data_IF_155544499642
#
_entry.id   IF_155544499642
#
_cell.length_a   1.000
_cell.length_b   1.000
_cell.length_c   1.000
_cell.angle_alpha   90.00
_cell.angle_beta   90.00
_cell.angle_gamma   90.00
#
_symmetry.space_group_name_H-M   'P 1'
#
loop_
_entity.id
_entity.type
_entity.pdbx_description
1 polymer ?
#
# COMPACT_ATOMS: atom_id res chain seq x y z
N UNK A 1 -0.44 22.72 0.79
CA UNK A 1 -0.40 22.89 -0.52
C UNK A 1 -1.56 22.56 -1.18
N UNK A 2 -1.99 21.37 -0.82
CA UNK A 2 -3.04 20.59 -2.07
C UNK A 2 -4.21 21.60 -1.53
N UNK A 3 -5.07 22.06 -0.76
CA UNK A 3 -6.34 22.85 -0.62
C UNK A 3 -6.92 23.92 -1.99
N UNK A 4 -5.25 24.61 -2.02
CA UNK A 4 -5.37 25.58 -2.51
C UNK A 4 -5.65 25.74 -4.07
N UNK A 5 -5.06 24.50 -4.37
CA UNK A 5 -5.50 23.95 -5.97
C UNK A 5 -6.26 23.70 -6.25
N UNK A 6 -7.29 23.06 -5.10
CA UNK A 6 -8.24 22.39 -5.58
C UNK A 6 -9.91 23.47 -5.51
N UNK A 7 -9.23 24.73 -4.55
CA UNK A 7 -10.09 25.45 -4.27
C UNK A 7 -9.96 26.62 -5.84
N UNK A 8 -8.95 26.99 -6.22
CA UNK A 8 -8.55 27.88 -7.51
C UNK A 8 -9.85 26.98 -8.60
N UNK A 9 -9.45 25.93 -9.08
CA UNK A 9 -9.93 24.91 -9.90
C UNK A 9 -11.69 25.17 -10.00
N UNK A 10 -12.04 24.78 -8.65
CA UNK A 10 -13.38 24.70 -8.51
C UNK A 10 -14.34 26.36 -8.79
N UNK A 11 -13.16 27.44 -8.58
CA UNK A 11 -13.80 28.52 -8.61
C UNK A 11 -14.03 28.97 -10.66
N UNK A 12 -12.47 28.28 -10.91
CA UNK A 12 -12.66 28.44 -12.53
C UNK A 12 -14.16 27.72 -13.26
N UNK A 13 -14.32 26.49 -12.35
CA UNK A 13 -15.80 25.45 -12.87
C UNK A 13 -17.06 26.55 -13.00
N UNK A 14 -17.19 27.03 -12.05
CA UNK A 14 -17.72 27.84 -11.05
C UNK A 14 -18.63 28.97 -12.48
N UNK A 15 -17.23 29.60 -12.52
CA UNK A 15 -17.16 31.01 -13.31
C UNK A 15 -17.29 30.71 -14.52
N UNK A 16 -17.02 29.67 -15.24
CA UNK A 16 -16.92 29.35 -16.15
C UNK A 16 -18.55 28.92 -17.00
N UNK A 17 -19.16 28.35 -15.79
CA UNK A 17 -20.61 27.85 -15.53
C UNK A 17 -21.10 29.20 -16.21
N UNK A 18 -21.03 30.19 -15.22
CA UNK A 18 -22.12 31.75 -15.01
C UNK A 18 -21.87 32.02 -16.31
N UNK A 19 -20.72 31.63 -17.21
CA UNK A 19 -20.57 32.79 -18.45
C UNK A 19 -21.18 31.86 -19.96
N UNK A 20 -21.24 30.39 -19.66
CA UNK A 20 -22.13 29.54 -20.41
C UNK A 20 -23.48 29.41 -20.37
N UNK A 21 -23.97 29.60 -18.81
CA UNK A 21 -25.55 29.83 -18.94
C UNK A 21 -26.32 31.04 -19.21
N UNK A 22 -25.76 32.15 -19.17
CA UNK A 22 -26.15 33.05 -19.42
C UNK A 22 -25.66 33.45 -20.78
N UNK A 23 -26.95 33.97 -21.72
CA UNK A 23 -26.54 34.57 -22.88
C UNK A 23 -26.84 35.91 -22.46
N UNK A 24 -25.94 36.67 -22.34
CA UNK A 24 -26.17 38.39 -22.07
C UNK A 24 -26.14 38.93 -23.09
N UNK A 25 -27.49 39.49 -23.35
CA UNK A 25 -27.79 40.15 -24.88
C UNK A 25 -26.83 41.42 -24.70
N UNK A 26 -26.22 41.73 -26.01
CA UNK A 26 -25.50 42.58 -25.89
C UNK A 26 -23.73 42.51 -25.67
N UNK A 27 -23.24 41.52 -26.17
CA UNK A 27 -21.95 41.22 -25.32
C UNK A 27 -20.78 41.73 -26.21
N UNK A 28 -19.97 43.03 -25.62
CA UNK A 28 -19.02 43.87 -26.65
C UNK A 28 -18.03 42.76 -26.72
N UNK A 29 -16.89 42.77 -27.80
CA UNK A 29 -15.60 42.37 -28.01
C UNK A 29 -14.58 41.97 -26.63
N UNK A 30 -14.58 42.48 -25.89
CA UNK A 30 -14.50 42.54 -24.41
C UNK A 30 -14.94 41.15 -23.95
N UNK A 31 -16.09 40.73 -23.87
CA UNK A 31 -16.51 39.45 -23.21
C UNK A 31 -16.48 38.27 -24.06
N UNK A 32 -15.96 38.78 -25.44
CA UNK A 32 -15.70 37.27 -26.04
C UNK A 32 -14.08 37.06 -25.44
N UNK A 33 -13.15 37.77 -25.44
CA UNK A 33 -11.81 37.20 -24.64
C UNK A 33 -11.73 36.64 -24.05
N UNK A 34 -12.98 37.47 -22.65
CA UNK A 34 -13.20 36.57 -22.03
C UNK A 34 -13.32 35.55 -21.62
N UNK A 35 -14.15 34.95 -22.75
CA UNK A 35 -14.86 33.62 -23.02
C UNK A 35 -13.66 32.66 -23.40
N UNK A 36 -12.79 33.15 -24.46
CA UNK A 36 -12.11 32.25 -24.91
C UNK A 36 -11.24 31.81 -23.68
N UNK A 37 -10.20 32.97 -23.10
CA UNK A 37 -9.63 32.63 -21.61
C UNK A 37 -9.64 31.71 -20.88
N UNK A 38 -11.27 31.67 -20.65
CA UNK A 38 -11.86 30.88 -20.00
C UNK A 38 -11.76 29.06 -20.27
N UNK A 39 -11.70 29.32 -21.59
CA UNK A 39 -11.58 28.02 -22.44
C UNK A 39 -10.21 27.30 -22.31
N UNK A 40 -9.26 28.15 -22.35
CA UNK A 40 -7.86 27.83 -22.23
C UNK A 40 -7.83 27.71 -20.48
N UNK A 41 -7.74 28.27 -19.74
CA UNK A 41 -7.96 27.74 -18.63
C UNK A 41 -8.31 27.09 -18.26
N UNK A 42 -9.63 26.17 -18.61
CA UNK A 42 -10.31 25.15 -18.48
C UNK A 42 -9.53 23.85 -18.99
N UNK A 43 -9.15 24.30 -20.36
CA UNK A 43 -7.97 23.01 -20.96
C UNK A 43 -6.95 23.07 -20.23
N UNK A 44 -6.24 23.99 -19.64
CA UNK A 44 -5.21 23.57 -18.82
C UNK A 44 -5.23 22.94 -17.35
N UNK A 45 -6.27 23.46 -17.32
CA UNK A 45 -6.73 22.82 -15.77
C UNK A 45 -7.13 21.46 -15.54
N UNK A 46 -7.67 20.82 -16.42
CA UNK A 46 -7.84 19.35 -17.02
C UNK A 46 -6.35 18.80 -17.69
N UNK A 47 -5.72 19.66 -18.45
CA UNK A 47 -4.17 18.75 -18.39
C UNK A 47 -3.49 18.46 -17.32
N UNK A 48 -3.75 19.64 -16.12
CA UNK A 48 -2.99 19.48 -15.35
C UNK A 48 -3.56 18.40 -13.97
N UNK A 49 -5.08 18.18 -14.23
CA UNK A 49 -5.68 17.16 -13.42
C UNK A 49 -5.42 15.96 -14.34
N UNK A 50 -5.18 15.60 -15.70
CA UNK A 50 -4.64 14.51 -15.77
C UNK A 50 -3.31 14.39 -15.83
N UNK A 51 -2.54 15.20 -15.78
CA UNK A 51 -1.28 14.74 -15.32
C UNK A 51 -0.63 14.69 -14.18
N UNK A 52 -1.30 14.95 -12.82
CA UNK A 52 -1.61 14.65 -11.56
C UNK A 52 -1.74 12.87 -11.51
N UNK A 53 -3.16 12.50 -12.09
CA UNK A 53 -3.21 11.43 -12.09
C UNK A 53 -2.30 10.59 -12.52
N UNK A 54 -1.98 10.74 -13.72
CA UNK A 54 -1.14 10.50 -14.22
C UNK A 54 0.13 9.55 -14.00
N UNK A 55 0.74 10.82 -13.32
CA UNK A 55 2.31 10.76 -12.34
C UNK A 55 1.72 10.17 -10.85
N UNK A 56 0.57 9.64 -10.54
CA UNK A 56 0.49 8.70 -9.77
C UNK A 56 0.90 7.36 -9.45
N UNK A 57 2.11 6.86 -9.55
CA UNK A 57 2.59 5.89 -9.62
C UNK A 57 2.87 4.56 -8.66
N UNK A 58 2.34 5.31 -7.37
CA UNK A 58 2.43 3.99 -6.39
C UNK A 58 0.72 3.39 -5.57
N UNK A 59 -0.25 3.69 -6.00
CA UNK A 59 -1.21 3.59 -5.31
C UNK A 59 -2.16 2.11 -6.05
N UNK A 60 -1.81 2.15 -7.59
CA UNK A 60 -2.67 0.94 -8.05
C UNK A 60 -1.63 -0.33 -8.35
N UNK A 61 -0.32 -0.21 -8.31
CA UNK A 61 0.67 -1.50 -8.33
C UNK A 61 0.68 -2.24 -6.72
N UNK A 62 0.20 -1.19 -5.87
CA UNK A 62 0.25 -2.05 -4.62
C UNK A 62 -0.87 -3.00 -4.36
N UNK A 63 -1.94 -2.37 -4.76
CA UNK A 63 -3.19 -2.77 -4.51
C UNK A 63 -3.37 -3.45 -5.60
N UNK A 64 -2.52 -3.64 -6.65
CA UNK A 64 -2.82 -4.90 -7.64
C UNK A 64 -1.62 -6.17 -7.00
N UNK A 65 -0.89 -6.19 -6.51
CA UNK A 65 0.12 -6.99 -5.48
C UNK A 65 -0.77 -7.67 -4.52
N UNK A 66 -1.23 -7.06 -4.04
CA UNK A 66 -1.97 -7.67 -2.61
C UNK A 66 -3.66 -8.08 -3.53
N UNK A 67 -4.14 -7.66 -4.71
CA UNK A 67 -5.06 -8.40 -5.18
C UNK A 67 -4.95 -10.13 -5.74
N UNK A 68 -3.22 -10.00 -6.40
CA UNK A 68 -3.04 -11.08 -7.23
C UNK A 68 -2.83 -11.65 -5.76
N UNK A 69 -2.28 -11.63 -4.90
CA UNK A 69 -2.15 -12.67 -4.13
C UNK A 69 -3.25 -13.12 -3.19
N UNK A 70 -4.17 -12.53 -3.27
CA UNK A 70 -5.26 -13.17 -2.56
C UNK A 70 -6.03 -13.89 -3.68
N UNK A 71 -6.04 -13.49 -4.72
CA UNK A 71 -6.48 -14.72 -6.02
C UNK A 71 -6.06 -15.80 -5.82
N UNK A 72 -4.28 -15.44 -5.78
CA UNK A 72 -3.33 -16.65 -5.68
C UNK A 72 -3.50 -17.94 -4.71
N UNK A 73 -4.39 -16.99 -3.19
CA UNK A 73 -4.23 -17.81 -2.19
C UNK A 73 -5.52 -18.47 -2.15
N UNK A 74 -6.67 -18.20 -2.90
CA UNK A 74 -8.34 -18.43 -3.28
C UNK A 74 -7.94 -19.84 -3.86
N UNK A 75 -7.05 -19.84 -4.80
CA UNK A 75 -7.30 -20.97 -6.14
C UNK A 75 -6.09 -22.30 -5.43
N UNK A 76 -5.33 -22.24 -4.25
CA UNK A 76 -4.46 -22.91 -3.61
C UNK A 76 -5.36 -23.85 -2.28
N UNK A 77 -5.19 -25.27 -3.05
CA UNK A 77 -5.92 -25.95 -1.57
C UNK A 77 -5.28 -26.78 -0.62
N UNK A 78 -3.71 -26.55 -0.90
CA UNK A 78 -2.90 -27.29 -0.09
C UNK A 78 -2.31 -26.34 1.39
N UNK A 79 -1.59 -26.43 2.17
CA UNK A 79 -1.03 -25.94 2.94
C UNK A 79 0.18 -25.19 2.40
N UNK A 80 1.17 -26.34 2.19
CA UNK A 80 2.54 -25.93 1.78
C UNK A 80 2.65 -25.01 0.60
N UNK A 81 1.36 -25.02 -0.49
CA UNK A 81 1.58 -24.59 -1.76
C UNK A 81 1.20 -22.80 -0.90
N UNK A 82 0.07 -22.87 -0.02
CA UNK A 82 0.18 -21.34 0.65
C UNK A 82 1.15 -20.70 1.15
N UNK A 83 2.02 -21.62 1.54
CA UNK A 83 3.60 -20.77 1.67
C UNK A 83 4.45 -20.76 1.05
N UNK A 84 4.46 -21.27 -0.17
CA UNK A 84 5.12 -21.42 -1.35
C UNK A 84 4.58 -20.21 -2.28
N UNK A 85 3.14 -20.06 -1.98
CA UNK A 85 2.65 -18.59 -2.93
C UNK A 85 2.90 -17.23 -1.96
N UNK A 86 2.76 -17.41 -0.57
CA UNK A 86 3.47 -16.09 0.49
C UNK A 86 4.62 -16.21 0.24
N UNK A 87 5.44 -17.10 0.23
CA UNK A 87 7.75 -17.13 -0.05
C UNK A 87 7.28 -15.80 -1.91
N UNK A 88 6.65 -16.68 -2.51
CA UNK A 88 6.97 -15.85 -4.16
C UNK A 88 6.98 -13.90 -3.46
N UNK A 89 5.71 -13.99 -2.87
CA UNK A 89 5.07 -12.46 -2.38
C UNK A 89 6.29 -11.87 -2.17
N UNK A 90 6.54 -12.20 -0.82
CA UNK A 90 7.45 -11.73 0.00
C UNK A 90 8.75 -11.20 -0.77
N UNK A 91 9.26 -12.39 -1.45
CA UNK A 91 10.48 -12.42 -2.30
C UNK A 91 10.81 -11.26 -3.13
N UNK A 92 9.45 -10.79 -3.98
CA UNK A 92 9.51 -10.23 -4.44
C UNK A 92 9.41 -8.67 -4.12
N UNK A 93 9.30 -8.10 -3.02
CA UNK A 93 9.16 -6.80 -1.51
C UNK A 93 10.03 -6.91 -1.28
N UNK A 94 10.68 -8.27 -0.23
CA UNK A 94 11.41 -8.29 0.69
C UNK A 94 12.85 -8.67 0.22
N UNK A 95 14.05 -8.42 0.22
CA UNK A 95 15.04 -8.98 0.47
C UNK A 95 15.45 -9.54 1.57
N UNK A 96 15.94 -11.13 1.54
CA UNK A 96 15.28 -12.10 2.51
C UNK A 96 16.33 -13.23 2.29
N UNK A 97 17.36 -13.86 2.83
CA UNK A 97 18.28 -14.89 2.36
C UNK A 97 16.72 -16.54 3.06
N UNK A 98 16.35 -16.10 4.35
CA UNK A 98 16.00 -16.96 4.72
C UNK A 98 14.22 -17.22 5.02
N UNK A 99 13.43 -17.91 5.00
CA UNK A 99 11.68 -17.21 5.69
C UNK A 99 11.72 -18.35 6.53
N UNK A 100 11.28 -18.26 7.56
CA UNK A 100 10.16 -19.21 8.22
C UNK A 100 9.67 -18.65 9.15
N UNK A 101 8.27 -19.92 8.49
CA UNK A 101 6.86 -18.90 9.02
C UNK A 101 6.73 -20.32 10.63
N UNK A 102 6.05 -19.88 11.78
CA UNK A 102 6.23 -20.72 12.82
C UNK A 102 4.52 -20.63 13.21
N UNK A 103 4.08 -21.65 13.49
CA UNK A 103 2.62 -21.46 14.48
C UNK A 103 2.26 -21.65 15.90
N UNK A 104 1.33 -20.68 16.34
CA UNK A 104 1.70 -21.03 17.60
C UNK A 104 0.41 -22.31 17.82
N UNK A 105 0.28 -23.23 18.82
CA UNK A 105 -0.02 -24.42 18.78
C UNK A 105 -1.44 -24.00 20.22
N UNK A 106 -2.50 -24.13 20.30
CA UNK A 106 -3.34 -23.89 21.30
C UNK A 106 -2.75 -23.97 22.52
N UNK A 107 -2.58 -25.15 22.43
CA UNK A 107 -2.67 -26.36 23.76
C UNK A 107 -1.24 -26.27 24.50
N UNK A 108 0.16 -25.61 23.58
CA UNK A 108 0.68 -25.04 24.25
C UNK A 108 1.16 -23.73 23.83
N UNK A 109 0.83 -22.35 24.83
CA UNK A 109 0.75 -21.11 24.70
C UNK A 109 2.48 -20.71 24.03
N UNK A 110 3.07 -21.44 24.84
CA UNK A 110 4.82 -21.12 25.20
C UNK A 110 5.38 -21.67 24.23
N UNK A 111 5.81 -22.45 23.30
CA UNK A 111 6.17 -23.02 22.40
C UNK A 111 5.24 -22.11 21.05
N UNK A 112 6.40 -21.86 19.79
CA UNK A 112 6.15 -22.08 18.45
C UNK A 112 6.72 -23.25 17.78
N UNK A 113 5.66 -24.11 16.69
CA UNK A 113 6.64 -24.81 15.81
C UNK A 113 6.31 -24.77 14.44
N UNK A 114 7.43 -24.50 13.85
CA UNK A 114 7.82 -24.00 12.42
C UNK A 114 7.16 -25.04 11.54
N UNK A 115 6.51 -24.56 10.75
CA UNK A 115 5.53 -25.09 10.07
C UNK A 115 6.14 -25.55 8.77
N UNK A 116 6.54 -23.97 8.26
CA UNK A 116 7.70 -23.71 7.04
C UNK A 116 8.83 -23.27 6.98
N UNK A 117 10.01 -23.56 6.32
CA UNK A 117 11.14 -22.60 6.31
C UNK A 117 11.39 -22.96 4.31
N UNK A 118 12.27 -21.88 3.98
CA UNK A 118 12.55 -21.95 2.90
C UNK A 118 14.00 -20.73 2.82
N UNK A 119 14.78 -21.56 2.11
CA UNK A 119 16.35 -20.57 2.33
C UNK A 119 17.32 -21.40 2.86
N UNK A 120 19.01 -20.88 2.96
CA UNK A 120 20.00 -21.51 3.02
C UNK A 120 19.87 -22.20 4.88
N UNK A 121 20.59 -23.17 5.62
CA UNK A 121 21.02 -23.25 6.87
C UNK A 121 19.63 -24.05 7.25
N UNK A 122 20.53 -25.25 8.31
CA UNK A 122 19.65 -26.63 8.21
C UNK A 122 18.69 -26.15 9.60
N UNK A 123 19.26 -25.02 10.25
CA UNK A 123 17.90 -24.51 11.86
C UNK A 123 17.33 -22.88 11.21
N UNK A 124 16.06 -23.27 11.77
CA UNK A 124 15.53 -24.24 12.24
C UNK A 124 14.69 -24.85 10.78
N UNK A 125 14.22 -25.98 11.46
CA UNK A 125 13.59 -26.58 10.13
C UNK A 125 12.34 -26.59 10.42
N UNK A 126 11.69 -27.49 9.42
CA UNK A 126 9.89 -27.46 9.31
C UNK A 126 9.94 -28.55 10.73
N UNK A 127 8.96 -28.49 11.46
CA UNK A 127 8.94 -29.92 12.86
C UNK A 127 9.44 -28.67 14.40
N UNK A 128 10.44 -28.13 14.16
CA UNK A 128 11.47 -27.41 15.16
C UNK A 128 10.41 -27.08 16.29
N UNK A 129 10.98 -26.86 17.57
CA UNK A 129 9.98 -26.24 18.44
C UNK A 129 11.04 -24.83 18.92
N UNK A 130 10.19 -23.65 19.34
CA UNK A 130 10.86 -22.55 19.67
C UNK A 130 10.03 -21.95 20.90
N UNK A 131 10.77 -21.98 22.39
CA UNK A 131 10.78 -21.37 23.30
C UNK A 131 10.47 -19.90 23.37
N UNK A 132 9.44 -19.73 23.98
CA UNK A 132 8.29 -18.65 24.05
C UNK A 132 8.83 -17.60 24.84
N UNK A 133 8.54 -18.96 26.04
CA UNK A 133 9.14 -18.05 27.51
C UNK A 133 9.76 -16.60 27.87
N UNK A 134 10.64 -16.66 27.35
CA UNK A 134 11.54 -15.43 26.72
C UNK A 134 12.55 -15.03 25.85
N UNK A 135 12.97 -13.81 25.69
CA UNK A 135 13.39 -13.20 24.62
C UNK A 135 12.98 -12.72 23.28
N UNK A 136 12.80 -12.71 22.17
CA UNK A 136 12.48 -11.82 21.14
C UNK A 136 11.31 -12.53 20.94
N UNK A 137 11.15 -13.53 20.99
CA UNK A 137 9.43 -14.44 20.64
C UNK A 137 8.35 -13.59 21.66
N UNK A 138 9.17 -13.26 22.70
CA UNK A 138 8.05 -13.63 23.68
C UNK A 138 7.52 -12.23 23.85
N UNK A 139 8.62 -11.14 23.23
CA UNK A 139 8.32 -10.06 23.12
C UNK A 139 6.92 -9.93 22.29
N UNK A 140 6.96 -10.23 21.03
CA UNK A 140 6.59 -9.91 19.66
C UNK A 140 4.78 -10.36 19.84
N UNK A 141 4.83 -11.87 20.46
CA UNK A 141 3.85 -12.41 21.43
C UNK A 141 2.95 -11.53 22.13
N UNK A 142 3.56 -10.91 23.21
CA UNK A 142 2.71 -10.54 24.52
C UNK A 142 2.16 -8.98 23.61
N UNK A 143 3.08 -7.98 22.97
CA UNK A 143 3.01 -6.47 22.15
C UNK A 143 2.40 -6.70 20.91
N UNK A 144 2.35 -8.13 20.33
CA UNK A 144 1.51 -8.04 18.80
C UNK A 144 2.46 -7.12 17.98
N UNK A 145 3.18 -6.67 18.11
CA UNK A 145 4.13 -4.91 17.21
C UNK A 145 5.18 -6.23 16.17
N UNK A 146 5.46 -5.55 15.18
CA UNK A 146 6.42 -6.55 14.31
C UNK A 146 7.34 -6.26 15.09
N UNK A 147 8.59 -6.64 14.70
CA UNK A 147 10.23 -6.39 15.26
C UNK A 147 10.96 -6.72 14.53
N UNK A 148 11.58 -5.44 13.88
CA UNK A 148 12.75 -5.70 13.28
C UNK A 148 14.74 -5.64 14.19
N UNK A 149 15.03 -6.70 14.17
CA UNK A 149 16.24 -7.03 14.85
C UNK A 149 17.21 -6.02 15.05
N UNK A 150 17.63 -5.09 14.15
CA UNK A 150 18.76 -3.77 14.17
C UNK A 150 17.57 -3.03 15.16
N UNK A 151 16.49 -2.87 15.15
CA UNK A 151 15.65 -1.86 16.43
C UNK A 151 15.32 -2.33 17.30
N UNK A 152 15.35 -3.84 17.57
CA UNK A 152 15.25 -4.59 18.98
C UNK A 152 16.78 -4.32 19.65
N UNK A 153 17.90 -4.52 19.22
CA UNK A 153 19.05 -4.42 20.19
C UNK A 153 19.05 -3.10 20.79
N UNK A 154 18.40 -1.92 20.05
CA UNK A 154 18.30 -0.68 20.84
C UNK A 154 17.23 -0.08 21.78
N UNK A 155 16.55 -1.16 21.81
CA UNK A 155 14.80 -0.97 22.54
C UNK A 155 14.70 -2.48 23.50
N UNK A 156 15.84 -3.20 23.55
CA UNK A 156 15.00 -4.84 24.37
C UNK A 156 15.15 -4.19 25.91
N UNK A 157 14.23 -4.70 26.83
CA UNK A 157 14.86 -4.64 28.01
C UNK A 157 15.54 -5.25 28.83
N UNK A 158 16.59 -5.80 28.19
CA UNK A 158 18.03 -6.96 29.07
C UNK A 158 19.36 -5.67 28.50
#
# INVERSE_FOLDING_TARGET
MKKAGFAVSALIWVLGFFVWVFPLPGTSRWMDFVRVLLWILLGLSLYLLYSVTENQPEAEDESDAITRYLIRLNTVTTEDDIFKALRDVLSAEFHYDKLTVCRRIPHEPNVLTVIYTDGPGDMPGTGHTLSVREGLWAYVLNHKNPVVLNQYRDNAPF
#
